data_IF_653087171883
#
_entry.id   IF_653087171883
#
_cell.length_a   1.000
_cell.length_b   1.000
_cell.length_c   1.000
_cell.angle_alpha   90.00
_cell.angle_beta   90.00
_cell.angle_gamma   90.00
#
_symmetry.space_group_name_H-M   'P 1'
#
loop_
_entity.id
_entity.type
_entity.pdbx_description
1 polymer ?
#
# COMPACT_ATOMS: atom_id res chain seq x y z
N UNK A 1 16.76 8.71 2.95
CA UNK A 1 15.49 9.32 2.64
C UNK A 1 14.75 9.40 3.56
N UNK A 2 13.71 10.32 3.48
CA UNK A 2 12.14 11.05 4.21
C UNK A 2 11.24 9.50 3.89
N UNK A 3 9.81 9.79 5.39
CA UNK A 3 8.73 9.01 5.56
C UNK A 3 8.43 9.15 3.71
N UNK A 4 8.10 10.32 3.19
CA UNK A 4 7.61 10.90 2.09
C UNK A 4 7.67 10.17 0.61
N UNK A 5 9.51 10.29 0.88
CA UNK A 5 10.16 9.64 -0.06
C UNK A 5 9.93 7.92 -0.30
N UNK A 6 10.05 7.48 0.30
CA UNK A 6 9.81 5.95 0.85
C UNK A 6 8.03 5.42 0.70
N UNK A 7 7.64 6.14 1.24
CA UNK A 7 6.25 5.50 0.28
C UNK A 7 5.54 5.83 -0.63
N UNK A 8 6.28 6.71 -1.42
CA UNK A 8 6.00 7.09 -3.15
C UNK A 8 7.00 5.55 -3.69
N UNK A 9 8.38 5.65 -3.34
CA UNK A 9 9.00 4.26 -4.11
C UNK A 9 8.00 2.99 -3.85
N UNK A 10 7.61 2.52 -2.68
CA UNK A 10 6.69 1.43 -2.45
C UNK A 10 4.94 1.78 -3.61
N UNK A 11 4.84 2.91 -3.42
CA UNK A 11 3.36 3.18 -4.15
C UNK A 11 3.80 2.70 -5.97
N UNK A 12 5.20 3.57 -6.65
CA UNK A 12 5.38 3.17 -7.36
C UNK A 12 5.87 1.87 -8.04
N UNK A 13 6.43 1.29 -6.92
CA UNK A 13 6.20 -0.34 -7.24
C UNK A 13 4.87 -1.21 -6.57
N UNK A 14 4.05 -0.56 -6.56
CA UNK A 14 2.23 -1.03 -6.00
C UNK A 14 1.56 -0.98 -7.46
N UNK A 15 1.73 0.41 -7.83
CA UNK A 15 1.32 0.72 -9.22
C UNK A 15 1.68 -0.42 -10.13
N UNK A 16 3.11 0.05 -10.48
CA UNK A 16 3.82 -0.98 -11.25
C UNK A 16 3.37 -2.66 -11.93
N UNK A 17 3.27 -3.39 -10.19
CA UNK A 17 3.12 -4.43 -9.97
C UNK A 17 1.87 -4.86 -10.40
N UNK A 18 0.98 -4.13 -9.67
CA UNK A 18 -0.42 -4.42 -9.95
C UNK A 18 -1.35 -4.32 -11.50
N UNK A 19 -0.63 -3.23 -12.16
CA UNK A 19 -0.41 -3.30 -14.07
C UNK A 19 -0.06 -4.06 -14.79
N UNK A 20 0.99 -4.62 -14.24
CA UNK A 20 1.73 -5.76 -15.04
C UNK A 20 0.78 -7.28 -14.40
N UNK A 21 0.33 -7.37 -13.28
CA UNK A 21 0.05 -8.50 -12.99
C UNK A 21 -1.52 -8.18 -14.01
N UNK A 22 -2.30 -7.51 -14.14
CA UNK A 22 -3.11 -7.20 -14.71
C UNK A 22 -2.68 -7.39 -16.58
N UNK A 23 -2.01 -6.86 -16.51
CA UNK A 23 -1.67 -7.19 -18.48
C UNK A 23 -1.02 -8.41 -18.89
N UNK A 24 -0.72 -9.54 -17.71
CA UNK A 24 0.11 -10.64 -17.92
C UNK A 24 -0.88 -12.41 -18.10
N UNK A 25 -0.55 -12.32 -19.94
CA UNK A 25 -1.60 -13.64 -20.29
C UNK A 25 -1.11 -15.19 -19.50
N UNK A 26 -0.11 -14.86 -19.19
CA UNK A 26 0.70 -16.53 -18.30
C UNK A 26 -0.10 -16.40 -17.24
N UNK A 27 -0.93 -17.94 -17.04
CA UNK A 27 -1.37 -17.57 -15.84
C UNK A 27 -0.34 -17.99 -14.32
N UNK A 28 1.44 -18.29 -14.75
CA UNK A 28 1.92 -18.65 -13.64
C UNK A 28 2.57 -17.43 -13.61
N UNK A 29 2.81 -16.77 -14.34
CA UNK A 29 3.49 -14.96 -14.25
C UNK A 29 2.81 -14.32 -13.59
N UNK A 30 1.39 -14.36 -13.74
CA UNK A 30 0.31 -13.50 -13.14
C UNK A 30 0.28 -14.03 -11.73
N UNK A 31 0.28 -15.27 -11.10
CA UNK A 31 0.38 -15.60 -10.09
C UNK A 31 1.44 -14.96 -9.19
N UNK A 32 2.91 -15.48 -9.95
CA UNK A 32 3.96 -14.61 -9.27
C UNK A 32 4.03 -13.46 -8.76
N UNK A 33 3.49 -12.55 -10.09
CA UNK A 33 3.39 -10.54 -9.76
C UNK A 33 2.23 -10.98 -8.82
N UNK A 34 1.17 -11.10 -8.94
CA UNK A 34 0.10 -11.21 -7.76
C UNK A 34 0.54 -11.76 -6.30
N UNK A 35 1.93 -12.49 -6.06
CA UNK A 35 2.11 -12.97 -4.65
C UNK A 35 2.76 -11.93 -4.45
N UNK A 36 4.22 -11.41 -4.94
CA UNK A 36 4.99 -10.14 -5.10
C UNK A 36 4.25 -8.65 -4.40
N UNK A 37 3.33 -8.41 -5.04
CA UNK A 37 2.07 -7.52 -4.89
C UNK A 37 1.10 -7.74 -3.68
N UNK A 38 0.51 -8.95 -3.26
CA UNK A 38 0.18 -9.04 -2.27
C UNK A 38 0.90 -8.64 -1.02
N UNK A 39 2.27 -9.41 -0.98
CA UNK A 39 3.52 -9.67 0.26
C UNK A 39 3.44 -7.71 0.40
N UNK A 40 3.69 -6.80 -1.17
CA UNK A 40 3.94 -5.20 -0.59
C UNK A 40 3.39 -5.41 -0.07
N UNK A 41 2.00 -4.74 -0.69
CA UNK A 41 0.27 -4.28 -0.11
C UNK A 41 0.45 -4.35 1.60
N UNK A 42 0.50 -5.79 1.56
CA UNK A 42 0.28 -6.26 3.30
C UNK A 42 1.39 -5.17 4.19
N UNK A 43 2.68 -5.80 3.57
CA UNK A 43 3.45 -4.91 4.12
C UNK A 43 3.64 -3.26 4.38
N UNK A 44 3.39 -2.75 3.51
CA UNK A 44 3.21 -1.54 2.72
C UNK A 44 2.12 -0.60 3.93
N UNK A 45 0.99 -0.82 3.86
CA UNK A 45 0.00 -0.78 4.51
C UNK A 45 0.14 -0.52 5.96
N UNK A 46 0.10 -1.83 6.42
CA UNK A 46 0.31 -2.17 8.19
C UNK A 46 1.58 -1.73 8.83
N UNK A 47 2.49 -1.12 7.78
CA UNK A 47 3.57 -0.30 8.18
C UNK A 47 3.26 1.09 8.26
N UNK A 48 2.54 1.42 7.09
CA UNK A 48 2.21 2.99 7.01
C UNK A 48 1.02 3.21 8.41
N UNK A 49 0.00 2.53 8.80
CA UNK A 49 -0.56 2.37 9.52
C UNK A 49 -0.41 3.00 11.10
N UNK A 50 0.30 1.74 11.20
CA UNK A 50 1.52 1.78 12.40
C UNK A 50 2.02 3.09 12.98
N UNK A 51 2.80 3.50 11.92
CA UNK A 51 3.76 4.44 11.90
C UNK A 51 3.39 5.91 11.18
N UNK A 52 2.49 6.46 10.36
CA UNK A 52 2.18 7.40 9.61
C UNK A 52 0.99 7.81 9.71
N UNK A 53 -0.34 7.10 10.03
CA UNK A 53 -1.43 7.45 10.21
C UNK A 53 -1.33 7.98 11.79
N UNK A 54 -0.76 6.93 12.67
CA UNK A 54 -0.60 6.84 13.87
C UNK A 54 -0.37 8.44 14.52
N UNK A 55 0.87 8.65 13.50
CA UNK A 55 1.50 10.35 13.88
C UNK A 55 0.50 11.43 13.69
N UNK A 56 -0.19 11.29 12.29
CA UNK A 56 -1.23 11.92 11.50
C UNK A 56 -2.11 12.59 12.42
N UNK A 57 -2.44 11.26 13.31
CA UNK A 57 -4.03 10.92 14.01
C UNK A 57 -3.52 12.41 15.10
N UNK A 58 -2.73 12.04 15.92
CA UNK A 58 -2.36 13.26 16.83
C UNK A 58 -1.85 14.21 16.36
N UNK A 59 -2.23 15.17 15.50
CA UNK A 59 -2.10 16.44 15.04
C UNK A 59 -3.47 16.55 15.66
N UNK A 60 -4.76 15.53 15.68
CA UNK A 60 -6.39 16.32 15.46
C UNK A 60 -7.13 17.29 14.73
N UNK A 61 -6.25 17.15 13.40
CA UNK A 61 -7.18 17.82 12.56
C UNK A 61 -7.91 16.90 11.92
N UNK A 62 -9.31 17.19 12.02
CA UNK A 62 -10.60 16.29 11.24
C UNK A 62 -10.10 15.95 10.13
N UNK A 63 -10.20 16.54 9.03
CA UNK A 63 -10.06 16.39 7.85
C UNK A 63 -9.04 15.06 7.43
N UNK A 64 -7.51 15.02 8.47
CA UNK A 64 -6.33 14.08 7.84
C UNK A 64 -7.14 12.92 8.83
N UNK A 65 -8.09 13.12 9.91
CA UNK A 65 -8.55 11.76 10.65
C UNK A 65 -9.62 10.84 10.35
N UNK A 66 -9.86 11.86 8.92
CA UNK A 66 -10.85 11.94 7.95
C UNK A 66 -10.67 10.38 6.86
N UNK A 67 -9.54 11.42 6.34
CA UNK A 67 -8.63 10.97 5.27
C UNK A 67 -7.91 9.21 6.30
N UNK A 68 -7.22 9.57 6.94
CA UNK A 68 -6.17 8.10 7.86
C UNK A 68 -7.41 7.01 7.70
N UNK A 69 -8.91 7.25 8.24
CA UNK A 69 -9.90 6.48 8.13
C UNK A 69 -10.55 5.88 6.90
N UNK A 70 -10.28 6.45 6.11
CA UNK A 70 -10.55 6.11 4.33
C UNK A 70 -9.65 5.43 4.08
N UNK A 71 -8.44 5.64 3.93
CA UNK A 71 -6.89 4.76 3.63
C UNK A 71 -7.37 3.39 4.45
N UNK A 72 -7.35 3.28 5.63
CA UNK A 72 -7.67 2.35 6.29
C UNK A 72 -8.71 1.56 5.83
N UNK A 73 -9.91 1.82 5.35
CA UNK A 73 -11.03 1.28 4.84
C UNK A 73 -10.13 0.80 3.38
N UNK A 74 -10.08 1.42 2.71
CA UNK A 74 -9.12 1.26 1.32
C UNK A 74 -7.96 -0.17 1.45
N UNK A 75 -7.24 -0.18 2.31
CA UNK A 75 -6.30 -1.05 2.60
C UNK A 75 -6.80 -2.38 2.50
N UNK A 76 -8.15 -2.37 3.76
CA UNK A 76 -8.77 -3.38 3.90
C UNK A 76 -9.60 -4.53 2.70
N UNK A 77 -10.28 -3.78 2.01
CA UNK A 77 -10.89 -3.63 0.47
C UNK A 77 -10.05 -4.04 -0.68
N UNK A 78 -8.29 -3.53 -0.56
CA UNK A 78 -7.43 -4.32 -1.19
C UNK A 78 -6.72 -5.53 -0.97
N UNK A 79 -6.97 -5.46 0.69
CA UNK A 79 -6.48 -6.79 1.21
C UNK A 79 -7.88 -8.09 1.18
N UNK A 80 -8.78 -7.44 0.73
CA UNK A 80 -10.08 -8.60 0.66
C UNK A 80 -10.05 -9.05 -1.00
N UNK A 81 -9.82 -7.85 -1.65
CA UNK A 81 -9.95 -8.43 -3.33
C UNK A 81 -8.54 -9.24 -3.68
N UNK A 82 -7.33 -9.39 -3.09
CA UNK A 82 -6.38 -10.07 -3.04
C UNK A 82 -6.33 -11.37 -2.55
N UNK A 83 -7.08 -11.19 -1.63
CA UNK A 83 -7.36 -12.72 -0.93
C UNK A 83 -8.59 -13.59 -1.48
N UNK A 84 -9.71 -12.96 -2.37
CA UNK A 84 -10.28 -13.84 -3.54
C UNK A 84 -9.73 -14.21 -4.42
N UNK A 85 -8.74 -13.46 -5.25
CA UNK A 85 -7.86 -13.84 -5.99
C UNK A 85 -6.80 -14.80 -5.93
N UNK A 86 -6.40 -14.95 -4.80
CA UNK A 86 -5.65 -16.11 -4.17
C UNK A 86 -6.28 -17.35 -4.51
N UNK A 87 -7.39 -17.38 -4.08
CA UNK A 87 -7.90 -18.85 -4.35
C UNK A 87 -8.90 -19.06 -6.09
N UNK A 88 -8.54 -17.94 -6.71
CA UNK A 88 -9.22 -18.12 -8.26
C UNK A 88 -8.09 -18.58 -9.47
N UNK A 89 -8.63 -18.91 -10.29
CA UNK A 89 -7.38 -19.09 -12.33
C UNK A 89 -7.51 -17.85 -12.46
N UNK A 90 -5.83 -18.23 -12.61
CA UNK A 90 -5.53 -16.29 -12.99
C UNK A 90 -5.99 -16.10 -14.66
N UNK A 91 -6.59 -16.92 -15.44
CA UNK A 91 -6.88 -17.21 -17.32
C UNK A 91 -8.05 -16.62 -16.52
N UNK A 92 -9.13 -16.94 -15.85
CA UNK A 92 -10.44 -16.20 -15.98
C UNK A 92 -10.65 -15.15 -16.32
N UNK A 93 -11.58 -14.63 -16.84
CA UNK A 93 -12.05 -12.60 -16.86
C UNK A 93 -12.26 -12.54 -15.61
N UNK A 94 -12.59 -13.20 -14.64
CA UNK A 94 -13.55 -12.54 -12.86
C UNK A 94 -12.11 -12.46 -12.49
N UNK A 95 -10.91 -13.18 -12.72
CA UNK A 95 -9.69 -13.06 -12.02
C UNK A 95 -9.04 -11.58 -12.60
N UNK A 96 -9.06 -11.60 -13.78
CA UNK A 96 -8.06 -10.50 -14.72
C UNK A 96 -9.83 -9.10 -14.08
N UNK A 97 -10.79 -8.88 -14.14
CA UNK A 97 -11.25 -7.76 -13.41
C UNK A 97 -10.91 -7.77 -12.41
N UNK A 98 -10.71 -8.38 -11.44
CA UNK A 98 -10.25 -7.89 -9.74
C UNK A 98 -8.86 -7.54 -10.20
N UNK A 99 -7.45 -7.93 -10.99
CA UNK A 99 -6.49 -7.15 -10.94
C UNK A 99 -6.79 -5.69 -11.58
N UNK A 100 -7.43 -5.56 -12.08
CA UNK A 100 -7.85 -3.94 -12.72
C UNK A 100 -8.47 -3.50 -11.63
N UNK A 101 -9.54 -3.92 -11.03
CA UNK A 101 -9.85 -2.77 -9.88
C UNK A 101 -9.42 -3.16 -8.32
N UNK A 102 -8.17 -3.88 -8.18
CA UNK A 102 -7.16 -3.55 -7.41
C UNK A 102 -5.98 -2.21 -8.01
N UNK A 103 -6.01 -2.59 -9.58
CA UNK A 103 -4.90 -1.02 -9.56
C UNK A 103 -5.56 -0.21 -9.35
N UNK A 104 -6.86 0.12 -9.82
CA UNK A 104 -7.85 1.34 -9.92
C UNK A 104 -7.75 1.82 -7.86
N UNK A 105 -8.17 0.91 -7.33
CA UNK A 105 -8.13 1.25 -6.03
C UNK A 105 -6.84 1.75 -5.08
N UNK A 106 -5.95 0.95 -5.44
CA UNK A 106 -4.46 1.79 -5.33
C UNK A 106 -3.95 3.01 -5.92
N UNK A 107 -4.30 3.15 -6.71
CA UNK A 107 -4.45 4.60 -7.83
C UNK A 107 -4.79 5.57 -7.16
N UNK A 108 -6.07 5.08 -6.80
CA UNK A 108 -6.61 5.99 -6.16
C UNK A 108 -6.67 6.40 -4.87
N UNK A 109 -6.06 5.37 -3.66
CA UNK A 109 -5.30 5.45 -2.61
C UNK A 109 -3.85 5.77 -2.63
N UNK A 110 -3.39 6.01 -3.38
CA UNK A 110 -2.01 6.81 -3.58
C UNK A 110 -1.68 8.10 -4.02
N UNK A 111 -3.02 8.68 -4.96
CA UNK A 111 -3.01 10.51 -5.15
C UNK A 111 -3.76 10.61 -3.85
N UNK A 112 -4.32 10.43 -3.08
CA UNK A 112 -5.43 10.32 -1.69
C UNK A 112 -4.08 11.24 -0.93
N UNK A 113 -2.95 9.69 -0.45
CA UNK A 113 -2.10 10.06 0.19
C UNK A 113 -1.22 10.88 0.01
N UNK A 114 -0.79 10.88 -1.56
CA UNK A 114 -0.20 12.56 -1.83
C UNK A 114 -0.82 13.52 -1.87
N UNK A 115 -2.36 14.05 -2.16
CA UNK A 115 -2.53 15.20 -2.34
C UNK A 115 -2.94 16.13 -0.81
N UNK A 116 -3.34 14.62 -0.23
CA UNK A 116 -4.31 14.89 1.45
C UNK A 116 -2.70 14.91 2.24
N UNK A 117 -2.04 13.72 2.75
CA UNK A 117 -1.85 13.88 3.58
C UNK A 117 0.02 13.41 3.75
N UNK A 118 0.81 13.85 2.37
CA UNK A 118 2.48 14.16 2.30
C UNK A 118 2.41 15.91 2.46
N UNK A 119 1.66 17.11 2.22
CA UNK A 119 1.54 18.06 2.39
C UNK A 119 1.58 18.34 4.18
N UNK A 120 0.80 17.71 4.98
CA UNK A 120 0.80 17.29 6.23
C UNK A 120 1.80 17.30 6.78
N UNK A 121 2.06 15.69 6.65
CA UNK A 121 3.58 15.35 6.69
C UNK A 121 4.77 16.61 6.86
N UNK A 122 5.11 17.10 5.39
CA UNK A 122 6.42 17.91 5.64
C UNK A 122 5.80 19.25 6.43
N UNK A 123 4.84 20.11 6.32
CA UNK A 123 4.92 20.82 7.24
C UNK A 123 4.51 20.71 8.44
N UNK A 124 4.27 19.67 9.12
CA UNK A 124 3.95 19.69 10.72
C UNK A 124 5.36 18.42 11.70
N UNK A 125 5.85 17.39 10.66
CA UNK A 125 6.83 17.34 10.73
C UNK A 125 8.44 17.77 10.25
N UNK A 126 9.60 17.82 11.02
CA UNK A 126 10.88 18.28 10.67
C UNK A 126 11.49 17.45 9.78
N UNK A 127 12.36 17.49 9.60
CA UNK A 127 13.36 16.31 8.53
C UNK A 127 13.90 15.56 9.60
N UNK A 128 14.25 15.78 10.79
CA UNK A 128 14.53 14.75 11.74
C UNK A 128 13.60 13.81 11.66
N UNK A 129 12.23 14.18 12.62
CA UNK A 129 11.18 13.52 12.71
C UNK A 129 10.65 12.69 11.12
N UNK A 130 10.56 13.15 10.26
CA UNK A 130 10.38 12.49 9.13
C UNK A 130 11.40 11.56 8.64
N UNK A 131 12.85 11.62 8.89
CA UNK A 131 13.60 10.51 8.66
C UNK A 131 13.69 9.61 9.87
N UNK A 132 13.16 9.88 11.14
CA UNK A 132 12.58 8.40 12.07
C UNK A 132 11.79 7.70 11.60
N UNK A 133 10.60 8.75 10.94
CA UNK A 133 9.49 7.85 10.36
C UNK A 133 10.11 7.00 9.56
N UNK A 134 10.88 7.31 8.62
CA UNK A 134 11.00 6.52 7.81
C UNK A 134 11.54 4.96 8.24
N UNK A 135 12.81 5.31 8.76
CA UNK A 135 13.41 4.19 9.55
C UNK A 135 12.35 3.73 10.32
N UNK A 136 11.22 3.57 11.14
CA UNK A 136 10.33 2.62 11.92
C UNK A 136 9.38 1.96 10.69
N UNK A 137 9.08 2.68 9.77
CA UNK A 137 8.22 2.27 8.56
C UNK A 137 9.01 1.36 7.84
N UNK A 138 10.42 1.03 7.27
CA UNK A 138 10.96 0.25 6.91
C UNK A 138 11.05 -1.08 7.72
N UNK A 139 11.82 -0.63 9.18
CA UNK A 139 11.77 -1.68 10.11
C UNK A 139 10.66 -2.50 10.23
N UNK A 140 9.48 -1.78 10.04
CA UNK A 140 8.16 -2.82 10.38
C UNK A 140 7.69 -3.41 8.82
N UNK A 141 7.50 -2.71 7.64
CA UNK A 141 7.51 -3.25 7.23
C UNK A 141 9.17 -4.28 6.30
N UNK A 142 9.80 -4.42 6.79
CA UNK A 142 10.75 -5.38 6.63
C UNK A 142 10.90 -6.67 7.50
N UNK A 143 10.03 -6.84 9.17
CA UNK A 143 8.99 -7.48 10.09
C UNK A 143 8.10 -7.78 9.11
N UNK A 144 7.38 -7.45 8.61
CA UNK A 144 6.01 -8.17 7.52
C UNK A 144 6.44 -9.23 6.53
N UNK A 145 7.21 -8.06 5.67
CA UNK A 145 7.71 -9.21 4.90
C UNK A 145 8.80 -10.69 4.91
N UNK A 146 9.04 -10.55 5.88
CA UNK A 146 9.82 -11.67 6.26
C UNK A 146 9.02 -12.93 6.85
N UNK A 147 7.74 -12.53 7.72
CA UNK A 147 6.63 -12.95 8.31
C UNK A 147 6.37 -13.85 7.10
N UNK A 148 5.85 -12.76 5.55
CA UNK A 148 5.29 -13.73 4.64
C UNK A 148 5.86 -14.46 3.73
N UNK A 149 6.75 -14.32 3.72
CA UNK A 149 8.03 -15.23 3.48
C UNK A 149 7.96 -16.80 3.89
N UNK A 150 7.85 -17.07 5.21
CA UNK A 150 7.96 -17.79 6.27
C UNK A 150 6.97 -18.78 5.82
N UNK A 151 5.32 -18.18 5.13
CA UNK A 151 4.44 -19.40 5.43
C UNK A 151 4.63 -19.60 3.87
#
# INVERSE_FOLDING_TARGET
MDITELLQQDHDALLRLARQMGQQDEADAAKALYRELRNLVTAHSRAEEAVVYRALDKLGQKKISDATEEGQVEHGLCDHLLMLMARGRAETAAWKAKAVVVHELLDHHVQEEKDEMFPVIRKHFDDEARATMGKLFEQRKALLLASSKAK
#
